data_IF_913803580717
#
_entry.id   IF_913803580717
#
_cell.length_a   1.000
_cell.length_b   1.000
_cell.length_c   1.000
_cell.angle_alpha   90.00
_cell.angle_beta   90.00
_cell.angle_gamma   90.00
#
_symmetry.space_group_name_H-M   'P 1'
#
loop_
_entity.id
_entity.type
_entity.pdbx_description
1 polymer ?
#
# COMPACT_ATOMS: atom_id res chain seq x y z
N UNK A 1 0.12 23.01 -14.92
CA UNK A 1 0.29 21.61 -14.74
C UNK A 1 0.90 21.35 -13.11
N UNK A 2 -0.37 20.66 -12.46
CA UNK A 2 -0.04 20.69 -10.96
C UNK A 2 1.14 19.98 -10.72
N UNK A 3 2.01 19.98 -9.90
CA UNK A 3 2.87 19.32 -9.42
C UNK A 3 2.62 17.74 -9.06
N UNK A 4 3.42 16.76 -9.73
CA UNK A 4 3.53 15.65 -8.94
C UNK A 4 3.34 15.47 -7.69
N UNK A 5 3.01 14.11 -6.99
CA UNK A 5 2.79 14.11 -5.75
C UNK A 5 4.74 13.36 -5.68
N UNK A 6 4.31 12.13 -6.32
CA UNK A 6 5.61 11.44 -6.79
C UNK A 6 6.00 11.70 -7.71
N UNK A 7 7.65 11.87 -7.73
CA UNK A 7 8.55 11.76 -9.42
C UNK A 7 9.77 10.59 -9.04
N UNK A 8 9.49 9.82 -10.01
CA UNK A 8 10.68 8.86 -9.97
C UNK A 8 11.25 9.47 -11.50
N UNK A 9 12.48 9.77 -11.39
CA UNK A 9 13.42 10.37 -12.45
C UNK A 9 14.41 9.48 -12.90
N UNK A 10 14.93 8.94 -14.15
CA UNK A 10 16.12 8.24 -14.62
C UNK A 10 15.84 6.72 -13.78
N UNK A 11 15.10 5.67 -13.33
CA UNK A 11 15.16 4.75 -11.83
C UNK A 11 15.77 3.69 -13.30
N UNK A 12 17.39 3.26 -12.42
CA UNK A 12 18.30 2.19 -12.97
C UNK A 12 18.74 1.24 -12.29
N UNK A 13 18.36 -0.07 -12.50
CA UNK A 13 18.72 -1.30 -11.46
C UNK A 13 18.96 -2.50 -11.83
N UNK A 14 20.18 -2.83 -11.77
CA UNK A 14 20.36 -3.99 -12.50
C UNK A 14 20.77 -5.42 -10.99
N UNK A 15 20.74 -6.52 -11.73
CA UNK A 15 21.26 -7.63 -11.09
C UNK A 15 21.87 -8.46 -11.64
N UNK A 16 23.13 -9.00 -10.84
CA UNK A 16 23.99 -9.38 -11.45
C UNK A 16 24.56 -9.10 -13.36
N UNK A 17 24.84 -8.15 -13.10
CA UNK A 17 24.95 -7.59 -14.64
C UNK A 17 23.28 -7.09 -15.74
N UNK A 18 22.73 -7.79 -14.98
CA UNK A 18 21.63 -7.97 -16.01
C UNK A 18 20.46 -6.61 -15.92
N UNK A 19 19.83 -5.85 -16.34
CA UNK A 19 19.12 -4.77 -16.24
C UNK A 19 17.79 -4.93 -16.23
N UNK A 20 16.99 -4.19 -15.02
CA UNK A 20 15.90 -4.92 -14.71
C UNK A 20 14.89 -3.33 -14.57
N UNK A 21 15.77 -2.35 -14.50
CA UNK A 21 15.02 -1.19 -15.35
C UNK A 21 16.28 -0.29 -15.83
N UNK A 22 15.82 0.69 -16.94
CA UNK A 22 16.43 1.17 -17.89
C UNK A 22 15.86 2.30 -17.53
N UNK A 23 16.47 3.42 -17.38
CA UNK A 23 16.14 4.73 -17.41
C UNK A 23 14.52 4.92 -16.95
N UNK A 24 13.80 4.20 -16.01
CA UNK A 24 12.46 4.56 -16.09
C UNK A 24 12.47 5.71 -15.13
N UNK A 25 11.28 6.86 -15.51
CA UNK A 25 10.88 7.64 -15.40
C UNK A 25 9.21 7.82 -14.75
N UNK A 26 8.61 8.19 -13.86
CA UNK A 26 7.37 7.91 -13.49
C UNK A 26 6.63 9.63 -12.38
N UNK A 27 5.79 9.93 -13.29
CA UNK A 27 4.57 10.91 -12.35
C UNK A 27 3.55 10.69 -11.86
N UNK A 28 3.24 10.62 -10.40
CA UNK A 28 1.99 10.43 -10.04
C UNK A 28 1.36 12.00 -9.52
N UNK A 29 -0.09 12.33 -9.90
CA UNK A 29 -0.47 13.65 -9.46
C UNK A 29 -1.36 13.30 -8.36
N UNK A 30 -1.62 14.04 -7.24
CA UNK A 30 -2.43 14.45 -6.57
C UNK A 30 -3.80 14.11 -6.79
N UNK A 31 -4.04 13.31 -6.39
CA UNK A 31 -5.59 12.77 -6.20
C UNK A 31 -6.12 12.36 -7.66
N UNK A 32 -5.12 11.15 -8.71
CA UNK A 32 -5.24 10.24 -9.21
C UNK A 32 -5.38 8.99 -9.33
N UNK A 33 -5.83 8.10 -9.63
CA UNK A 33 -5.72 6.58 -9.68
C UNK A 33 -4.75 6.85 -11.17
N UNK A 34 -3.19 6.29 -10.76
CA UNK A 34 -2.80 6.12 -11.58
C UNK A 34 -2.21 4.95 -12.02
N UNK A 35 -2.15 3.84 -12.97
CA UNK A 35 -2.50 2.70 -13.05
C UNK A 35 -0.93 2.50 -14.35
N UNK A 36 0.15 1.29 -13.40
CA UNK A 36 1.16 1.00 -14.25
C UNK A 36 0.77 -0.62 -14.54
N UNK A 37 1.07 -0.62 -15.86
CA UNK A 37 0.58 -1.32 -16.79
C UNK A 37 2.02 -2.03 -17.56
N UNK A 38 1.93 -3.56 -17.78
CA UNK A 38 2.77 -4.08 -18.27
C UNK A 38 3.39 -5.79 -18.70
N UNK A 39 3.95 -5.90 -19.14
CA UNK A 39 4.09 -7.59 -19.00
C UNK A 39 4.38 -7.94 -17.92
N UNK A 40 4.39 -9.90 -17.94
CA UNK A 40 5.84 -10.21 -16.49
C UNK A 40 6.80 -10.00 -16.73
N UNK A 41 7.64 -9.32 -16.10
CA UNK A 41 9.42 -9.33 -16.09
C UNK A 41 9.64 -7.80 -16.53
N UNK A 42 8.52 -6.93 -16.75
CA UNK A 42 9.06 -5.45 -17.05
C UNK A 42 8.68 -4.74 -16.18
N UNK A 43 9.83 -4.79 -15.11
CA UNK A 43 9.84 -4.53 -13.63
C UNK A 43 9.70 -3.79 -13.02
N UNK A 44 7.83 -3.92 -12.94
CA UNK A 44 7.09 -3.32 -12.45
C UNK A 44 7.50 -3.68 -10.84
N UNK A 45 7.08 -4.75 -10.66
CA UNK A 45 7.52 -4.80 -8.99
C UNK A 45 8.90 -4.68 -8.39
N UNK A 46 10.19 -4.58 -9.52
CA UNK A 46 11.16 -4.00 -8.78
C UNK A 46 11.43 -2.17 -8.75
N UNK A 47 10.57 -1.73 -9.83
CA UNK A 47 10.19 -0.55 -9.42
C UNK A 47 9.83 0.20 -8.10
N UNK A 48 8.64 -0.73 -7.95
CA UNK A 48 7.87 -0.79 -6.53
C UNK A 48 8.76 -0.83 -5.33
N UNK A 49 9.10 -1.99 -5.41
CA UNK A 49 10.62 -2.07 -4.75
C UNK A 49 11.92 -1.07 -4.26
N UNK A 50 11.93 -0.59 -5.27
CA UNK A 50 12.97 0.82 -5.08
C UNK A 50 11.71 2.15 -4.31
N UNK A 51 10.76 2.19 -4.44
CA UNK A 51 9.84 2.82 -4.29
C UNK A 51 9.97 2.78 -2.48
N UNK A 52 9.23 1.71 -2.24
CA UNK A 52 9.41 0.95 -0.70
C UNK A 52 10.84 1.00 0.27
N UNK A 53 11.74 1.04 -0.27
CA UNK A 53 12.99 1.29 0.14
C UNK A 53 13.34 -0.40 0.53
N UNK A 54 12.74 -1.14 -0.18
CA UNK A 54 13.21 -2.78 -0.37
C UNK A 54 14.60 -2.91 -1.02
N UNK A 55 14.32 -2.18 -1.74
CA UNK A 55 16.12 -1.51 -2.51
C UNK A 55 16.39 -0.28 -1.83
N UNK A 56 17.14 -0.33 -1.12
CA UNK A 56 17.50 1.44 -0.20
C UNK A 56 18.51 2.13 -1.43
N UNK A 57 18.78 3.25 -1.38
CA UNK A 57 19.17 4.48 -1.85
C UNK A 57 20.18 4.10 -1.93
N UNK A 58 21.18 4.67 -3.20
CA UNK A 58 22.30 3.62 -3.37
C UNK A 58 22.32 2.50 -4.32
N UNK A 59 21.53 1.82 -4.09
CA UNK A 59 21.68 -0.03 -4.87
C UNK A 59 20.78 0.48 -6.18
N UNK A 60 20.62 1.17 -6.05
CA UNK A 60 19.88 1.76 -7.44
C UNK A 60 20.43 3.37 -7.97
N UNK A 61 20.43 3.71 -9.75
CA UNK A 61 20.69 4.92 -10.03
C UNK A 61 19.60 5.89 -10.22
N UNK A 62 19.25 7.12 -9.96
CA UNK A 62 18.12 7.37 -10.22
C UNK A 62 17.52 8.71 -9.19
N UNK A 63 17.00 9.64 -8.99
CA UNK A 63 15.95 9.81 -7.84
C UNK A 63 14.83 10.08 -7.97
N UNK A 64 14.18 9.40 -6.21
CA UNK A 64 12.96 10.02 -5.76
C UNK A 64 12.51 11.62 -5.35
N UNK A 65 11.78 11.75 -5.75
CA UNK A 65 11.24 13.35 -4.74
C UNK A 65 9.55 13.01 -4.73
N UNK A 66 9.31 13.47 -3.50
CA UNK A 66 7.73 13.20 -2.81
C UNK A 66 7.54 14.74 -2.50
N UNK A 67 6.38 15.27 -2.71
CA UNK A 67 5.64 16.71 -3.06
C UNK A 67 6.71 17.85 -2.76
N UNK A 68 7.60 17.81 -4.26
CA UNK A 68 8.73 18.55 -4.41
C UNK A 68 9.91 18.32 -3.95
N UNK A 69 10.08 17.50 -2.76
CA UNK A 69 11.10 17.02 -2.14
C UNK A 69 11.94 15.77 -2.68
N UNK A 70 13.46 16.20 -2.33
CA UNK A 70 14.15 14.69 -2.59
C UNK A 70 13.82 13.83 -1.29
N UNK A 71 13.47 12.40 -1.91
CA UNK A 71 13.11 11.60 -0.41
C UNK A 71 14.78 10.44 -1.16
N UNK A 72 15.00 9.98 0.27
CA UNK A 72 16.17 8.53 0.23
C UNK A 72 15.93 7.87 1.26
N UNK A 73 15.11 6.40 0.65
CA UNK A 73 14.51 5.45 1.41
C UNK A 73 15.45 4.17 2.01
N UNK A 74 15.85 4.33 2.76
CA UNK A 74 16.96 2.88 3.42
C UNK A 74 15.76 1.85 3.87
N UNK A 75 15.13 1.63 4.00
CA UNK A 75 13.67 0.65 4.80
C UNK A 75 12.71 1.22 4.04
N UNK A 76 11.65 0.14 3.85
CA UNK A 76 10.01 -0.02 4.04
C UNK A 76 9.47 1.00 5.32
N UNK A 77 10.34 1.48 6.32
CA UNK A 77 9.51 2.02 7.45
C UNK A 77 9.69 3.55 6.92
N UNK A 78 10.51 3.94 6.28
CA UNK A 78 11.12 5.36 5.96
C UNK A 78 9.84 5.60 4.92
N UNK A 79 9.68 4.52 3.95
CA UNK A 79 8.78 5.34 2.73
C UNK A 79 6.74 5.12 3.62
N UNK A 80 6.95 4.05 4.21
CA UNK A 80 5.57 4.42 5.01
C UNK A 80 5.43 5.12 5.80
N UNK A 81 6.91 5.89 6.57
CA UNK A 81 6.61 7.15 7.39
C UNK A 81 6.33 8.54 6.50
N UNK A 82 7.22 8.02 5.32
CA UNK A 82 6.31 9.21 4.36
C UNK A 82 5.49 9.46 3.68
N UNK A 83 4.58 8.71 4.28
CA UNK A 83 2.89 8.06 3.61
C UNK A 83 2.49 7.22 2.44
N UNK A 84 3.87 6.49 1.93
CA UNK A 84 3.85 5.56 0.69
C UNK A 84 3.68 4.01 1.27
N UNK A 85 2.31 3.53 0.82
CA UNK A 85 2.36 2.40 1.19
C UNK A 85 1.72 1.55 0.62
N UNK A 86 2.26 0.28 0.45
CA UNK A 86 2.38 -0.70 -0.74
C UNK A 86 1.64 -1.94 -0.33
N UNK A 87 0.18 -2.63 -1.28
CA UNK A 87 -0.63 -3.77 -0.48
C UNK A 87 0.10 -4.37 -1.76
N UNK A 88 0.78 -5.60 -1.38
CA UNK A 88 1.40 -6.84 -2.35
C UNK A 88 0.13 -7.78 -2.93
N UNK A 89 0.15 -8.12 -4.07
CA UNK A 89 -0.25 -9.68 -4.45
C UNK A 89 -0.91 -10.09 -3.62
N UNK A 90 0.40 -10.91 -2.00
CA UNK A 90 -0.01 -11.81 -1.25
C UNK A 90 -0.05 -10.99 -0.08
N UNK A 91 -1.63 -12.02 0.61
CA UNK A 91 -1.67 -10.79 1.74
C UNK A 91 -0.71 -11.07 2.99
N UNK A 92 -0.27 -9.76 3.52
CA UNK A 92 0.55 -9.71 4.13
C UNK A 92 -0.61 -10.08 6.33
N UNK A 93 -1.28 -10.85 6.14
CA UNK A 93 -2.35 -10.85 7.24
C UNK A 93 -2.03 -12.16 7.91
N UNK A 94 -1.74 -12.27 9.44
CA UNK A 94 -1.53 -13.45 10.71
C UNK A 94 -2.86 -13.96 10.67
N UNK A 95 -2.93 -15.90 9.89
CA UNK A 95 -4.91 -15.55 9.97
C UNK A 95 -5.04 -16.32 11.11
N UNK A 96 -4.42 -16.34 12.18
CA UNK A 96 -5.06 -16.67 13.60
C UNK A 96 -4.88 -15.72 14.68
N UNK A 97 -4.78 -14.41 14.19
CA UNK A 97 -5.16 -13.16 14.94
C UNK A 97 -6.20 -12.48 14.17
N UNK A 98 -6.56 -11.97 14.91
CA UNK A 98 -7.92 -10.59 14.77
C UNK A 98 -7.44 -10.15 13.58
N UNK A 99 -8.93 -9.74 12.81
CA UNK A 99 -8.81 -8.50 12.39
C UNK A 99 -7.87 -7.00 13.15
N UNK A 100 -8.56 -6.51 14.43
CA UNK A 100 -7.50 -5.72 15.13
C UNK A 100 -6.43 -5.79 15.53
N UNK A 101 -5.89 -7.35 15.83
CA UNK A 101 -4.83 -7.38 16.25
C UNK A 101 -3.98 -7.35 14.92
N UNK A 102 -4.22 -7.93 13.86
CA UNK A 102 -3.69 -7.74 12.28
C UNK A 102 -3.55 -6.32 11.79
N UNK A 103 -4.57 -5.17 11.54
CA UNK A 103 -4.38 -3.71 11.48
C UNK A 103 -3.23 -3.23 12.04
N UNK A 104 -3.24 -3.35 13.56
CA UNK A 104 -2.71 -2.50 14.54
C UNK A 104 -1.21 -3.53 15.15
N UNK A 105 -0.77 -4.55 14.49
CA UNK A 105 0.21 -5.19 14.77
C UNK A 105 1.70 -4.49 14.83
N UNK A 106 2.43 -4.04 15.72
CA UNK A 106 3.23 -3.56 16.28
C UNK A 106 3.36 -2.33 16.34
N UNK A 107 1.94 -1.46 16.00
CA UNK A 107 1.46 -0.44 16.19
C UNK A 107 0.24 -0.40 17.58
N UNK A 108 0.24 -1.18 18.25
CA UNK A 108 -0.66 -1.50 19.18
C UNK A 108 -0.90 -0.28 20.09
N UNK A 109 -2.50 -0.13 20.65
CA UNK A 109 -3.22 1.56 21.18
C UNK A 109 -2.82 1.06 22.73
N UNK A 110 -1.76 1.77 23.33
CA UNK A 110 -1.09 1.36 24.58
C UNK A 110 -0.94 2.50 25.11
N UNK A 111 -1.66 2.13 26.47
CA UNK A 111 -1.38 2.96 27.67
C UNK A 111 -0.49 2.54 28.85
N UNK A 112 0.63 3.33 29.00
CA UNK A 112 1.50 3.06 30.02
C UNK A 112 2.28 1.57 30.16
N UNK A 113 2.61 1.11 28.67
CA UNK A 113 3.40 -0.18 28.30
C UNK A 113 2.00 -0.97 28.17
N UNK A 114 0.84 -0.97 28.16
CA UNK A 114 -0.10 -2.22 28.38
C UNK A 114 -0.92 -1.82 27.01
N UNK A 115 -1.39 -2.87 26.51
CA UNK A 115 -2.42 -2.80 24.98
C UNK A 115 -3.61 -2.27 26.06
N UNK A 116 -4.02 -1.63 25.17
CA UNK A 116 -5.70 -1.02 25.52
C UNK A 116 -6.73 -1.71 24.12
N UNK A 117 -7.03 -3.30 24.56
CA UNK A 117 -7.60 -3.67 23.60
C UNK A 117 -9.13 -3.11 22.89
N UNK A 118 -9.26 -2.15 23.95
CA UNK A 118 -10.90 -1.69 23.85
C UNK A 118 -10.70 -0.32 22.88
N UNK A 119 -9.69 0.24 23.00
CA UNK A 119 -9.18 1.67 22.56
C UNK A 119 -8.86 0.64 21.02
N UNK A 120 -8.14 -0.29 20.72
CA UNK A 120 -7.70 -0.91 19.66
C UNK A 120 -8.90 -1.16 18.74
N UNK A 121 -9.50 -2.07 19.33
CA UNK A 121 -10.84 -2.98 18.89
C UNK A 121 -12.36 -1.66 18.12
N UNK A 122 -12.47 -0.55 18.71
CA UNK A 122 -12.95 0.73 18.02
C UNK A 122 -12.32 0.98 17.20
N UNK A 123 -10.83 1.40 17.02
CA UNK A 123 -9.99 2.12 15.89
C UNK A 123 -10.47 1.71 14.85
N UNK A 124 -10.37 0.14 15.09
CA UNK A 124 -10.47 -0.76 14.18
C UNK A 124 -11.45 -1.01 13.39
N UNK A 125 -13.12 -0.80 14.20
CA UNK A 125 -14.03 -0.90 13.99
C UNK A 125 -14.79 0.34 13.06
N UNK A 126 -13.72 1.69 13.24
CA UNK A 126 -13.78 2.84 12.65
C UNK A 126 -13.39 2.84 11.18
N UNK A 127 -11.51 2.16 10.83
CA UNK A 127 -11.10 1.79 9.73
C UNK A 127 -11.90 0.77 8.91
N UNK A 128 -12.55 -0.16 9.26
CA UNK A 128 -13.48 -1.10 8.80
C UNK A 128 -14.80 -0.28 8.34
N UNK A 129 -15.11 0.27 9.00
CA UNK A 129 -16.15 1.28 8.00
C UNK A 129 -16.36 1.99 7.03
N UNK A 130 -14.80 2.80 6.98
CA UNK A 130 -14.10 3.58 5.86
C UNK A 130 -14.03 2.76 4.69
N UNK A 131 -13.91 1.21 5.14
CA UNK A 131 -13.22 0.20 3.33
C UNK A 131 -14.41 -0.30 3.88
N UNK A 132 -16.04 -0.36 3.84
CA UNK A 132 -17.56 -0.73 3.82
C UNK A 132 -17.08 -2.31 4.35
N UNK A 133 -16.71 -2.54 5.43
CA UNK A 133 -16.53 -4.07 5.90
C UNK A 133 -17.35 -3.98 7.19
N UNK A 134 -18.41 -4.76 7.45
CA UNK A 134 -19.30 -5.25 8.38
C UNK A 134 -19.18 -6.15 9.60
N UNK A 135 -17.60 -6.45 9.74
CA UNK A 135 -17.63 -7.63 10.49
C UNK A 135 -16.96 -7.19 12.02
N UNK A 136 -17.00 -8.17 12.67
CA UNK A 136 -16.51 -7.82 14.31
C UNK A 136 -15.31 -7.55 14.31
N UNK A 137 -14.09 -6.73 14.79
CA UNK A 137 -12.75 -6.33 15.23
C UNK A 137 -12.13 -8.11 16.05
N UNK A 138 -13.03 -8.07 16.44
CA UNK A 138 -12.38 -9.79 17.33
C UNK A 138 -12.25 -11.07 16.29
N UNK A 139 -13.21 -11.07 14.76
CA UNK A 139 -13.14 -12.19 13.75
C UNK A 139 -11.48 -12.10 13.70
N UNK A 140 -11.16 -13.74 13.30
CA UNK A 140 -10.04 -14.45 12.93
C UNK A 140 -10.05 -14.04 11.34
N UNK A 141 -8.63 -13.75 10.87
CA UNK A 141 -8.40 -13.57 9.61
C UNK A 141 -8.88 -15.03 8.35
N UNK A 142 -8.68 -16.56 9.05
CA UNK A 142 -8.89 -17.24 8.47
C UNK A 142 -10.82 -17.78 8.13
N UNK A 143 -11.20 -16.59 9.51
CA UNK A 143 -12.78 -17.03 8.98
C UNK A 143 -13.42 -16.31 7.72
N UNK A 144 -12.12 -15.59 7.47
CA UNK A 144 -12.99 -14.56 6.15
C UNK A 144 -12.71 -14.84 4.58
N UNK A 145 -13.38 -15.16 4.17
CA UNK A 145 -13.07 -14.91 2.32
C UNK A 145 -12.06 -13.79 2.26
N UNK A 146 -11.27 -13.99 0.76
CA UNK A 146 -10.78 -13.62 0.21
C UNK A 146 -10.58 -12.14 0.40
N UNK A 147 -11.93 -11.53 -0.84
CA UNK A 147 -12.31 -9.86 -0.59
C UNK A 147 -12.15 -9.28 0.40
N UNK A 148 -12.99 -9.97 1.81
CA UNK A 148 -12.96 -9.03 2.97
C UNK A 148 -11.41 -9.21 3.59
N UNK A 149 -10.53 -9.89 3.28
CA UNK A 149 -9.22 -10.25 3.60
C UNK A 149 -8.39 -8.80 2.83
N UNK A 150 -8.61 -8.52 1.84
CA UNK A 150 -8.43 -7.70 1.00
C UNK A 150 -8.68 -6.39 1.45
N UNK A 151 -9.98 -6.20 2.07
CA UNK A 151 -10.54 -5.13 2.56
C UNK A 151 -9.68 -4.57 3.99
N UNK A 152 -9.16 -5.89 4.78
CA UNK A 152 -8.42 -6.02 5.91
C UNK A 152 -7.23 -5.19 6.03
N UNK A 153 -6.63 -5.57 4.58
CA UNK A 153 -4.70 -5.11 4.34
C UNK A 153 -5.07 -3.62 4.01
N UNK A 154 -6.28 -3.01 3.25
CA UNK A 154 -6.40 -1.85 3.09
C UNK A 154 -6.93 -1.17 4.26
N UNK A 155 -7.52 -1.65 5.14
CA UNK A 155 -7.48 -0.93 6.32
C UNK A 155 -6.70 -0.44 7.32
N UNK A 156 -5.47 -1.88 6.87
CA UNK A 156 -4.69 -1.33 8.09
C UNK A 156 -3.57 -0.69 7.40
N UNK A 157 -3.23 -0.54 5.96
CA UNK A 157 -2.88 0.74 5.30
C UNK A 157 -3.36 2.00 5.78
N UNK A 158 -4.46 2.14 5.91
CA UNK A 158 -5.22 3.34 6.15
C UNK A 158 -5.23 3.99 7.38
N UNK A 159 -4.76 2.43 8.34
CA UNK A 159 -4.11 2.99 10.04
C UNK A 159 -3.14 3.88 10.55
N UNK A 160 -2.52 4.20 9.02
CA UNK A 160 -1.12 4.76 8.55
C UNK A 160 -1.43 6.14 7.94
N UNK A 161 -0.78 6.92 8.29
CA UNK A 161 -1.05 8.75 7.48
C UNK A 161 -0.61 8.06 6.26
N UNK A 162 -1.82 7.74 5.06
CA UNK A 162 -1.23 7.41 3.87
C UNK A 162 -1.16 8.59 2.79
N UNK A 163 -0.95 9.08 1.68
CA UNK A 163 -0.87 9.98 0.91
C UNK A 163 -0.98 9.42 -0.16
N UNK A 164 -0.09 7.99 -0.35
CA UNK A 164 0.29 7.42 -1.62
C UNK A 164 -0.19 5.64 -1.36
N UNK A 165 -1.02 5.28 -2.00
CA UNK A 165 -1.65 3.94 -1.76
C UNK A 165 -1.34 3.45 -3.24
N UNK A 166 -0.37 2.21 -2.71
CA UNK A 166 -0.11 1.45 -3.98
C UNK A 166 -0.52 0.32 -3.97
N UNK A 167 -1.52 -0.61 -5.28
CA UNK A 167 -2.39 -1.83 -4.62
C UNK A 167 -1.25 -2.42 -6.15
N UNK A 168 -0.83 -3.14 -5.50
CA UNK A 168 -0.20 -4.35 -6.54
C UNK A 168 -0.91 -5.84 -6.93
N UNK A 169 -1.63 -5.82 -8.45
CA UNK A 169 -2.46 -6.80 -8.69
C UNK A 169 -4.19 -6.72 -8.08
N UNK A 170 -4.56 -5.91 -7.67
CA UNK A 170 -5.30 -6.19 -6.28
C UNK A 170 -6.38 -6.86 -6.42
N UNK A 171 -7.24 -7.19 -7.82
CA UNK A 171 -8.51 -7.99 -8.52
C UNK A 171 -8.02 -9.06 -8.72
N UNK A 172 -6.41 -9.82 -8.53
CA UNK A 172 -6.08 -11.47 -9.36
C UNK A 172 -7.07 -12.15 -8.74
N UNK A 173 -7.23 -12.27 -7.24
CA UNK A 173 -7.89 -13.30 -6.67
C UNK A 173 -9.37 -13.02 -6.30
N UNK A 174 -9.77 -12.01 -6.82
CA UNK A 174 -11.35 -11.58 -6.51
C UNK A 174 -12.11 -12.51 -7.63
N UNK A 175 -13.55 -12.30 -7.06
CA UNK A 175 -14.20 -12.77 -7.55
C UNK A 175 -14.86 -11.02 -8.58
N UNK A 176 -16.20 -11.27 -9.41
CA UNK A 176 -16.82 -9.79 -10.14
C UNK A 176 -16.88 -8.99 -8.69
N UNK A 177 -18.14 -10.03 -8.10
CA UNK A 177 -18.41 -8.67 -7.07
C UNK A 177 -17.94 -8.55 -6.01
N UNK A 178 -16.78 -8.62 -5.51
CA UNK A 178 -15.68 -8.73 -4.78
C UNK A 178 -15.06 -7.35 -5.68
N UNK A 179 -14.45 -7.43 -6.66
CA UNK A 179 -13.43 -6.69 -7.55
C UNK A 179 -14.41 -5.37 -7.99
N UNK A 180 -15.54 -5.73 -8.16
CA UNK A 180 -16.57 -4.25 -8.14
C UNK A 180 -16.24 -3.12 -6.67
N UNK A 181 -16.68 -3.75 -5.95
CA UNK A 181 -17.03 -3.61 -4.61
C UNK A 181 -15.10 -2.51 -4.29
N UNK A 182 -14.33 -3.02 -4.31
CA UNK A 182 -12.81 -2.72 -4.85
C UNK A 182 -12.88 -1.84 -5.08
N UNK A 183 -13.47 -1.47 -6.63
CA UNK A 183 -13.19 0.02 -7.42
C UNK A 183 -13.84 0.46 -6.93
N UNK A 184 -15.01 0.84 -6.62
CA UNK A 184 -16.13 1.58 -5.60
C UNK A 184 -15.58 2.26 -4.57
N UNK A 185 -14.51 1.59 -3.97
CA UNK A 185 -13.46 1.68 -2.50
C UNK A 185 -12.62 2.65 -2.81
N UNK A 186 -11.36 2.19 -3.84
CA UNK A 186 -10.76 3.00 -4.75
C UNK A 186 -11.27 4.39 -5.29
N UNK A 187 -12.55 4.60 -5.36
CA UNK A 187 -12.45 5.85 -6.01
C UNK A 187 -13.00 6.93 -4.47
N UNK A 188 -13.97 5.95 -3.53
CA UNK A 188 -13.34 6.75 -2.36
C UNK A 188 -12.80 7.16 -1.99
N UNK A 189 -11.75 6.47 -1.56
CA UNK A 189 -10.29 6.43 -0.96
C UNK A 189 -9.59 7.50 -1.80
N UNK A 190 -9.89 7.78 -3.44
CA UNK A 190 -9.23 9.39 -4.07
C UNK A 190 -10.55 10.14 -3.90
N UNK A 191 -11.50 10.48 -3.47
CA UNK A 191 -12.34 11.32 -2.95
C UNK A 191 -11.61 12.06 -2.12
N UNK A 192 -11.80 10.92 -0.84
CA UNK A 192 -11.17 11.61 0.56
C UNK A 192 -9.53 12.08 0.43
N UNK A 193 -9.11 12.21 -0.81
CA UNK A 193 -7.53 12.99 -1.41
C UNK A 193 -6.56 12.33 -1.13
N UNK A 194 -6.43 10.83 -0.98
CA UNK A 194 -5.36 9.81 -1.36
C UNK A 194 -5.21 9.17 -2.42
N UNK A 195 -4.08 9.47 -2.63
CA UNK A 195 -3.95 9.09 -3.96
C UNK A 195 -3.67 7.47 -4.63
N UNK A 196 -3.60 7.17 -5.49
CA UNK A 196 -3.69 5.43 -5.58
C UNK A 196 -3.27 5.39 -6.78
N UNK A 197 -2.06 4.50 -6.86
CA UNK A 197 -1.17 3.41 -7.94
C UNK A 197 -1.87 2.13 -8.10
N UNK A 198 -2.44 1.89 -9.30
CA UNK A 198 -2.99 0.22 -9.23
C UNK A 198 -1.54 -0.12 -10.47
N UNK A 199 -0.69 -1.47 -9.90
CA UNK A 199 -0.13 -2.23 -10.97
C UNK A 199 -0.81 -3.19 -11.55
N UNK A 200 -1.06 -3.80 -12.85
CA UNK A 200 -1.61 -4.29 -13.54
C UNK A 200 -0.86 -5.27 -14.67
N UNK A 201 -1.30 -5.99 -15.41
CA UNK A 201 -0.56 -7.14 -15.81
C UNK A 201 -1.87 -6.54 -17.08
#
# INVERSE_FOLDING_TARGET
>A
MTEPILRMSGISKSFNGVPALADVSVDVHRGEVHAICGENGAGKSTLMKVLSGVYPVGSFDGTITLEGQPVAFRSINDSEAAGIVIIHQELALSPYLSIAENIFLGNEKAKRGVIDWNATNTAAADLLKRVGLRENPATKIYELGVGKQQLVEIAKALAKEVKLLILDEPTAALNDDDSAHLLDLIDQLRDQGITLSLIHI
#
